data_IF_846362102271
#
_entry.id   IF_846362102271
#
_cell.length_a   1.000
_cell.length_b   1.000
_cell.length_c   1.000
_cell.angle_alpha   90.00
_cell.angle_beta   90.00
_cell.angle_gamma   90.00
#
_symmetry.space_group_name_H-M   'P 1'
#
loop_
_entity.id
_entity.type
_entity.pdbx_description
1 polymer ?
#
# COMPACT_ATOMS: atom_id res chain seq x y z
N UNK A 1 2.72 28.27 -62.59
CA UNK A 1 2.63 28.10 -60.82
C UNK A 1 2.81 26.33 -60.98
N UNK A 2 3.96 26.01 -59.86
CA UNK A 2 4.28 24.63 -60.23
C UNK A 2 4.18 24.40 -58.66
N UNK A 3 2.76 23.81 -58.43
CA UNK A 3 2.51 22.75 -57.02
C UNK A 3 3.37 21.93 -57.19
N UNK A 4 4.44 21.83 -55.77
CA UNK A 4 5.19 20.71 -55.34
C UNK A 4 4.60 19.78 -54.48
N UNK A 5 4.37 18.55 -54.28
CA UNK A 5 3.92 17.82 -53.56
C UNK A 5 4.53 17.99 -52.09
N UNK A 6 3.31 17.88 -51.19
CA UNK A 6 3.20 18.54 -50.04
C UNK A 6 3.90 17.08 -49.07
N UNK A 7 5.55 17.61 -48.76
CA UNK A 7 5.72 16.45 -48.10
C UNK A 7 5.79 16.33 -46.55
N UNK A 8 4.66 15.38 -46.19
CA UNK A 8 4.38 14.86 -44.78
C UNK A 8 5.02 14.71 -44.21
N UNK A 9 5.48 15.39 -43.10
CA UNK A 9 6.59 15.18 -41.83
C UNK A 9 5.84 14.38 -41.33
N UNK A 10 6.47 12.86 -41.09
CA UNK A 10 5.99 11.78 -39.86
C UNK A 10 5.88 12.60 -38.37
N UNK A 11 4.37 12.41 -37.65
CA UNK A 11 4.17 12.69 -36.45
C UNK A 11 5.30 12.32 -35.70
N UNK A 12 6.05 13.43 -34.59
CA UNK A 12 6.96 13.33 -33.96
C UNK A 12 6.65 12.11 -32.96
N UNK A 13 7.63 10.94 -32.66
CA UNK A 13 7.48 9.83 -31.60
C UNK A 13 6.96 10.89 -30.55
N UNK A 14 5.81 10.56 -29.57
CA UNK A 14 5.42 10.79 -28.57
C UNK A 14 6.62 10.61 -27.84
N UNK A 15 6.68 11.44 -26.30
CA UNK A 15 7.70 11.18 -25.56
C UNK A 15 7.81 9.54 -25.07
N UNK A 16 9.22 9.12 -24.65
CA UNK A 16 8.72 7.80 -24.15
C UNK A 16 8.40 7.35 -23.21
N UNK A 17 7.50 6.34 -22.82
CA UNK A 17 6.63 5.80 -22.42
C UNK A 17 7.47 5.29 -21.31
N UNK A 18 7.15 6.17 -20.22
CA UNK A 18 8.17 5.98 -18.97
C UNK A 18 7.97 4.26 -18.39
N UNK A 19 9.16 3.87 -18.55
CA UNK A 19 9.25 2.35 -18.22
C UNK A 19 8.95 2.47 -16.76
N UNK A 20 7.71 2.54 -16.09
CA UNK A 20 7.31 1.75 -14.93
C UNK A 20 7.60 0.81 -14.21
N UNK A 21 8.21 0.71 -13.12
CA UNK A 21 8.30 -0.80 -12.86
C UNK A 21 7.29 -1.42 -12.91
N UNK A 22 7.04 -2.53 -13.42
CA UNK A 22 6.18 -2.90 -13.91
C UNK A 22 5.20 -3.38 -12.46
N UNK A 23 3.53 -3.95 -12.14
CA UNK A 23 2.84 -4.13 -10.96
C UNK A 23 3.78 -4.97 -10.66
N UNK A 24 4.64 -6.18 -11.13
CA UNK A 24 5.12 -7.39 -10.63
C UNK A 24 6.23 -6.70 -9.57
N UNK A 25 7.21 -5.61 -10.20
CA UNK A 25 8.33 -5.63 -9.22
C UNK A 25 7.90 -4.98 -7.74
N UNK A 26 6.39 -3.98 -8.04
CA UNK A 26 6.16 -3.44 -6.67
C UNK A 26 5.69 -4.26 -5.92
N UNK A 27 5.05 -5.93 -6.61
CA UNK A 27 4.35 -6.82 -5.68
C UNK A 27 5.82 -7.42 -4.82
N UNK A 28 6.85 -7.75 -5.76
CA UNK A 28 7.60 -8.49 -5.40
C UNK A 28 8.83 -7.91 -4.44
N UNK A 29 8.88 -6.73 -4.38
CA UNK A 29 9.56 -5.54 -3.57
C UNK A 29 8.76 -5.31 -1.78
N UNK A 30 7.49 -5.39 -1.83
CA UNK A 30 6.58 -5.24 -0.93
C UNK A 30 6.53 -6.83 -0.53
N UNK A 31 6.66 -7.84 -1.01
CA UNK A 31 6.45 -9.05 -0.61
C UNK A 31 7.57 -9.66 0.60
N UNK A 32 9.10 -9.12 -0.32
CA UNK A 32 9.93 -9.51 0.10
C UNK A 32 10.25 -8.81 1.04
N UNK A 33 9.69 -7.14 1.40
CA UNK A 33 10.17 -6.19 2.27
C UNK A 33 9.26 -6.73 3.52
N UNK A 34 7.77 -6.74 3.80
CA UNK A 34 7.13 -7.40 4.42
C UNK A 34 7.10 -8.59 5.42
N UNK A 35 7.72 -9.78 4.39
CA UNK A 35 8.45 -10.76 4.92
C UNK A 35 9.52 -11.16 5.83
N UNK A 36 10.54 -10.02 5.19
CA UNK A 36 11.72 -9.93 6.35
C UNK A 36 10.93 -8.65 7.29
N UNK A 37 10.65 -7.73 7.27
CA UNK A 37 9.85 -6.54 8.50
C UNK A 37 8.86 -7.75 8.94
N UNK A 38 7.87 -8.60 9.04
CA UNK A 38 6.97 -9.82 9.95
C UNK A 38 8.07 -11.09 10.80
N UNK A 39 8.73 -11.26 9.72
CA UNK A 39 10.07 -12.42 10.54
C UNK A 39 10.94 -10.94 11.66
N UNK A 40 11.15 -10.33 11.42
CA UNK A 40 12.11 -9.62 12.62
C UNK A 40 11.46 -8.95 13.79
N UNK A 41 10.36 -8.70 13.37
CA UNK A 41 9.61 -7.56 14.37
C UNK A 41 8.72 -8.07 15.01
N UNK A 42 8.20 -9.69 14.94
CA UNK A 42 7.95 -10.40 15.95
C UNK A 42 8.85 -11.48 16.60
N UNK A 43 9.64 -11.58 16.12
CA UNK A 43 11.18 -12.55 17.10
C UNK A 43 11.16 -11.32 17.43
N UNK A 44 11.33 -10.09 17.45
CA UNK A 44 12.41 -9.08 18.53
C UNK A 44 11.01 -9.07 19.78
N UNK A 45 9.93 -8.69 19.67
CA UNK A 45 9.27 -8.40 20.42
C UNK A 45 8.53 -9.59 21.14
N UNK A 46 8.42 -10.55 20.81
CA UNK A 46 7.71 -11.95 20.99
C UNK A 46 8.77 -13.07 21.43
N UNK A 47 8.30 -13.60 22.53
CA UNK A 47 9.55 -14.92 23.12
C UNK A 47 8.95 -15.94 22.17
N UNK A 48 7.78 -16.08 21.13
CA UNK A 48 7.76 -17.29 20.16
C UNK A 48 8.09 -16.97 18.99
N UNK A 49 8.28 -15.92 18.82
CA UNK A 49 8.21 -15.17 17.04
C UNK A 49 7.13 -15.99 16.73
N UNK A 50 6.88 -15.48 15.25
CA UNK A 50 6.15 -16.40 13.93
C UNK A 50 7.21 -17.28 13.39
N UNK A 51 5.95 -18.15 12.96
CA UNK A 51 6.30 -19.06 11.95
C UNK A 51 6.87 -18.52 10.51
N UNK A 52 7.87 -19.33 9.52
CA UNK A 52 8.52 -18.97 8.45
C UNK A 52 7.03 -18.75 7.40
N UNK A 53 6.23 -19.83 7.53
CA UNK A 53 5.30 -19.97 6.85
C UNK A 53 3.90 -18.73 7.10
N UNK A 54 4.07 -18.39 8.49
CA UNK A 54 3.12 -17.60 8.52
C UNK A 54 3.70 -16.26 8.52
N UNK A 55 4.91 -16.07 8.44
CA UNK A 55 5.44 -14.80 8.16
C UNK A 55 5.35 -14.40 6.49
N UNK A 56 5.75 -15.54 5.61
CA UNK A 56 5.55 -15.58 4.44
C UNK A 56 3.65 -15.41 3.94
N UNK A 57 2.56 -15.81 4.89
CA UNK A 57 1.51 -15.67 4.11
C UNK A 57 0.98 -14.03 4.67
N UNK A 58 1.50 -13.31 5.90
CA UNK A 58 1.56 -12.33 6.40
C UNK A 58 2.17 -11.44 5.11
N UNK A 59 3.56 -11.88 4.77
CA UNK A 59 3.85 -10.85 3.70
C UNK A 59 3.02 -10.81 2.30
N UNK A 60 2.33 -12.00 1.82
CA UNK A 60 1.88 -12.22 0.53
C UNK A 60 0.39 -11.45 0.70
N UNK A 61 -0.36 -11.45 1.86
CA UNK A 61 -1.45 -10.02 2.19
C UNK A 61 -1.52 -9.01 1.83
N UNK A 62 0.00 -8.68 2.83
CA UNK A 62 0.80 -7.34 2.84
C UNK A 62 0.94 -6.66 1.43
N UNK A 63 1.25 -7.82 0.51
CA UNK A 63 1.84 -7.33 -0.74
C UNK A 63 0.42 -7.03 -1.85
N UNK A 64 -0.34 -8.23 -1.79
CA UNK A 64 -1.63 -8.18 -2.39
C UNK A 64 -2.37 -6.73 -1.79
N UNK A 65 -2.65 -6.33 -0.69
CA UNK A 65 -3.05 -5.37 0.04
C UNK A 65 -2.75 -4.01 -0.94
N UNK A 66 -1.33 -4.31 -0.84
CA UNK A 66 -0.32 -2.84 -1.79
C UNK A 66 -0.77 -3.02 -2.73
N UNK A 67 -0.51 -3.88 -3.72
CA UNK A 67 -0.85 -4.09 -5.19
C UNK A 67 -2.33 -3.50 -5.58
N UNK A 68 -3.59 -4.27 -4.81
CA UNK A 68 -4.48 -3.77 -5.00
C UNK A 68 -4.85 -2.04 -4.42
N UNK A 69 -4.15 -1.11 -3.68
CA UNK A 69 -3.96 -0.30 -3.04
C UNK A 69 -3.35 0.84 -4.19
N UNK A 70 -2.22 -0.06 -4.86
CA UNK A 70 -1.59 1.19 -6.00
C UNK A 70 -2.68 0.48 -6.97
N UNK A 71 -3.43 -0.09 -7.87
CA UNK A 71 -4.25 -0.02 -8.72
C UNK A 71 -5.07 0.59 -8.45
N UNK A 72 -5.91 0.76 -7.59
CA UNK A 72 -7.08 1.68 -6.91
C UNK A 72 -6.62 3.17 -7.25
N UNK A 73 -5.55 3.38 -6.95
CA UNK A 73 -4.98 4.65 -6.62
C UNK A 73 -4.82 5.03 -8.09
N UNK A 74 -4.00 4.10 -8.65
CA UNK A 74 -3.51 4.68 -10.34
C UNK A 74 -5.11 4.74 -11.12
N UNK A 75 -5.93 3.76 -11.17
CA UNK A 75 -6.90 4.03 -11.84
C UNK A 75 -8.16 5.48 -11.43
N UNK A 76 -8.22 5.44 -9.82
CA UNK A 76 -8.75 6.75 -9.84
C UNK A 76 -8.06 8.18 -9.74
N UNK A 77 -6.73 7.85 -9.58
CA UNK A 77 -6.30 9.05 -9.80
C UNK A 77 -6.04 9.53 -11.42
N UNK A 78 -5.99 8.35 -11.99
CA UNK A 78 -6.06 8.75 -13.60
C UNK A 78 -7.52 9.42 -14.15
N UNK A 79 -8.62 8.93 -13.38
CA UNK A 79 -9.97 9.81 -13.68
C UNK A 79 -10.43 11.02 -13.21
N UNK A 80 -9.41 11.10 -12.11
CA UNK A 80 -9.65 12.29 -11.30
C UNK A 80 -9.03 13.62 -11.94
N UNK A 81 -7.46 13.18 -12.44
CA UNK A 81 -6.62 14.24 -12.64
C UNK A 81 -7.08 14.43 -14.48
N UNK A 82 -7.91 13.82 -15.24
CA UNK A 82 -8.50 14.16 -16.38
C UNK A 82 -9.40 14.64 -16.37
N UNK A 83 -9.91 15.25 -14.85
CA UNK A 83 -11.56 16.06 -14.28
C UNK A 83 -10.73 17.15 -13.76
N UNK A 84 -9.73 17.43 -13.86
CA UNK A 84 -9.12 18.35 -12.37
C UNK A 84 -8.93 19.85 -13.42
N UNK A 85 -10.15 20.46 -13.18
CA UNK A 85 -10.13 21.84 -13.24
C UNK A 85 -9.07 22.38 -12.02
N UNK A 86 -7.97 23.76 -12.11
CA UNK A 86 -7.69 24.31 -11.03
C UNK A 86 -8.91 24.84 -10.54
N UNK A 87 -8.76 24.63 -9.01
CA UNK A 87 -9.32 24.77 -7.71
C UNK A 87 -10.62 24.06 -7.19
N UNK A 88 -10.91 22.91 -8.09
CA UNK A 88 -11.94 21.65 -7.01
C UNK A 88 -10.90 21.06 -6.52
N UNK A 89 -11.59 20.94 -4.77
CA UNK A 89 -11.38 20.10 -3.59
C UNK A 89 -11.62 18.83 -4.14
N UNK A 90 -10.51 18.01 -3.83
CA UNK A 90 -10.00 16.94 -3.81
C UNK A 90 -11.01 15.55 -2.90
N UNK A 91 -12.38 15.59 -3.79
CA UNK A 91 -13.45 14.24 -3.17
C UNK A 91 -12.31 12.95 -3.14
N UNK A 92 -10.94 12.54 -3.87
CA UNK A 92 -10.34 11.17 -4.07
C UNK A 92 -9.75 11.36 -2.61
N UNK A 93 -9.51 12.26 -1.55
CA UNK A 93 -8.88 12.09 -0.53
C UNK A 93 -9.32 11.31 0.74
N UNK A 94 -10.67 11.81 0.05
CA UNK A 94 -11.86 10.82 1.42
C UNK A 94 -12.01 9.02 0.82
N UNK A 95 -12.57 8.91 -0.28
CA UNK A 95 -11.89 7.81 -1.38
C UNK A 95 -10.73 6.91 -0.66
N UNK A 96 -9.96 7.99 -0.80
CA UNK A 96 -8.52 7.07 -0.20
C UNK A 96 -8.26 6.98 0.86
N UNK A 97 -8.98 7.41 1.87
CA UNK A 97 -9.07 7.26 3.67
C UNK A 97 -9.63 6.03 3.75
N UNK A 98 -11.11 5.67 3.49
CA UNK A 98 -12.12 4.82 3.52
C UNK A 98 -11.27 3.28 2.73
N UNK A 99 -11.01 3.33 1.46
CA UNK A 99 -9.99 2.42 1.00
C UNK A 99 -8.72 2.07 2.33
N UNK A 100 -8.14 3.09 2.81
CA UNK A 100 -7.05 2.47 3.83
C UNK A 100 -7.60 2.10 4.97
N UNK A 101 -8.22 2.93 5.59
CA UNK A 101 -9.15 2.65 6.83
C UNK A 101 -9.76 0.90 6.79
N UNK A 102 -10.60 0.58 5.69
CA UNK A 102 -11.22 -0.68 4.84
C UNK A 102 -9.79 -2.00 4.76
N UNK A 103 -9.01 -1.53 4.18
CA UNK A 103 -7.81 -2.59 3.76
C UNK A 103 -7.37 -2.75 5.59
N UNK A 104 -6.96 -1.34 5.88
CA UNK A 104 -6.22 -1.98 7.28
C UNK A 104 -7.13 -2.54 8.23
N UNK A 105 -8.71 -2.51 8.25
CA UNK A 105 -9.03 -3.48 9.29
C UNK A 105 -9.06 -5.14 8.63
N UNK A 106 -9.41 -4.99 7.14
CA UNK A 106 -9.58 -6.43 6.40
C UNK A 106 -7.77 -6.98 6.83
N UNK A 107 -6.33 -6.17 7.10
CA UNK A 107 -5.54 -7.02 7.22
C UNK A 107 -4.59 -7.36 8.35
N UNK A 108 -5.64 -6.28 9.79
CA UNK A 108 -5.76 -6.51 11.18
C UNK A 108 -6.77 -8.01 11.45
N UNK A 109 -7.75 -8.10 10.86
CA UNK A 109 -8.40 -9.59 11.22
C UNK A 109 -7.67 -10.77 10.38
N UNK A 110 -7.33 -10.37 9.25
CA UNK A 110 -6.58 -11.96 8.28
C UNK A 110 -5.43 -12.13 9.30
N UNK A 111 -4.64 -10.70 9.16
CA UNK A 111 -3.21 -11.31 10.18
C UNK A 111 -3.82 -12.30 11.49
N UNK A 112 -4.98 -11.60 12.14
CA UNK A 112 -4.85 -12.36 13.53
C UNK A 112 -5.06 -13.82 13.51
N UNK A 113 -5.97 -13.94 12.41
CA UNK A 113 -6.38 -15.09 11.81
C UNK A 113 -5.25 -16.28 12.00
N UNK A 114 -4.32 -15.79 10.74
CA UNK A 114 -2.87 -16.07 10.57
C UNK A 114 -2.02 -16.62 11.52
N UNK A 115 -2.22 -15.77 12.41
CA UNK A 115 -1.12 -15.87 13.72
C UNK A 115 -2.25 -16.80 14.35
N UNK A 116 -3.44 -17.24 14.81
CA UNK A 116 -4.35 -17.90 15.68
C UNK A 116 -4.00 -19.53 15.04
N UNK A 117 -3.87 -19.34 13.73
CA UNK A 117 -3.58 -20.94 12.50
C UNK A 117 -2.09 -21.61 12.57
N UNK A 118 -1.55 -20.47 12.48
CA UNK A 118 -0.12 -20.98 12.13
C UNK A 118 0.96 -20.55 13.15
N UNK A 119 0.65 -19.63 14.36
CA UNK A 119 1.55 -19.30 14.96
C UNK A 119 0.83 -19.58 16.47
N UNK A 120 0.70 -20.53 17.10
CA UNK A 120 -0.55 -21.04 17.93
C UNK A 120 0.46 -20.80 19.49
N UNK A 121 1.80 -20.39 19.36
CA UNK A 121 2.27 -20.11 20.71
C UNK A 121 2.65 -18.60 20.74
N UNK A 122 2.45 -17.95 19.29
CA UNK A 122 2.50 -16.89 19.55
C UNK A 122 0.73 -16.08 19.63
N UNK A 123 0.22 -16.74 19.40
CA UNK A 123 -1.16 -16.42 20.02
C UNK A 123 -1.83 -16.87 21.26
N UNK A 124 -1.05 -17.50 21.97
CA UNK A 124 -1.03 -17.99 23.51
C UNK A 124 -0.39 -16.54 23.88
N UNK A 125 0.78 -16.08 23.39
CA UNK A 125 1.30 -15.00 23.87
C UNK A 125 0.39 -13.63 23.93
N UNK A 126 -0.30 -13.50 22.95
CA UNK A 126 -0.77 -12.39 22.19
C UNK A 126 -2.09 -12.14 22.97
N UNK A 127 -2.80 -13.78 23.47
CA UNK A 127 -4.27 -13.43 23.90
C UNK A 127 -4.89 -14.14 25.17
N UNK A 128 -4.08 -15.00 25.42
CA UNK A 128 -4.68 -16.28 26.92
C UNK A 128 -5.18 -17.24 26.07
N UNK A 129 -6.48 -17.36 25.36
CA UNK A 129 -6.90 -18.47 24.58
C UNK A 129 -8.34 -17.75 23.62
N UNK A 130 -8.78 -16.37 23.48
CA UNK A 130 -9.64 -16.20 23.09
C UNK A 130 -9.19 -15.30 21.30
N UNK A 131 -10.41 -15.94 20.58
CA UNK A 131 -10.06 -15.12 18.73
C UNK A 131 -9.77 -13.56 18.85
N UNK A 132 -10.86 -12.95 19.69
CA UNK A 132 -11.46 -12.11 19.07
C UNK A 132 -11.19 -10.59 20.48
N UNK A 133 -11.02 -11.21 21.54
CA UNK A 133 -10.90 -9.88 22.93
C UNK A 133 -10.78 -10.70 23.34
N UNK A 134 -9.51 -10.54 24.81
CA UNK A 134 -9.34 -10.94 25.54
C UNK A 134 -9.02 -9.42 26.72
N UNK A 135 -9.83 -9.12 27.81
CA UNK A 135 -9.92 -8.08 28.27
C UNK A 135 -8.49 -8.09 29.44
N UNK A 136 -7.89 -8.95 29.46
CA UNK A 136 -6.86 -9.73 30.15
C UNK A 136 -5.48 -9.25 29.81
N UNK A 137 -5.34 -9.09 28.45
CA UNK A 137 -4.06 -8.52 27.47
C UNK A 137 -4.14 -7.36 27.92
N UNK A 138 -2.48 -7.11 28.26
CA UNK A 138 -2.39 -5.53 28.44
C UNK A 138 -2.51 -4.90 27.13
N UNK A 139 -3.42 -3.78 26.91
CA UNK A 139 -3.49 -2.81 25.72
C UNK A 139 -2.27 -2.58 24.95
N UNK A 140 -1.50 -2.09 25.50
CA UNK A 140 0.28 -2.39 24.64
C UNK A 140 0.62 -3.06 23.67
N UNK A 141 0.63 -4.49 24.14
CA UNK A 141 0.79 -5.94 23.50
C UNK A 141 0.04 -5.67 22.09
N UNK A 142 -1.68 -5.57 22.19
CA UNK A 142 -2.40 -5.66 21.58
C UNK A 142 -2.26 -4.49 20.60
N UNK A 143 -2.14 -3.84 20.67
CA UNK A 143 -1.67 -2.38 20.27
C UNK A 143 -0.30 -2.40 19.67
N UNK A 144 0.44 -2.82 20.05
CA UNK A 144 2.26 -3.39 19.25
C UNK A 144 1.78 -4.29 18.32
N UNK A 145 0.76 -5.61 18.44
CA UNK A 145 0.87 -5.93 17.51
C UNK A 145 -0.19 -5.46 16.00
N UNK A 146 -0.90 -4.59 16.47
CA UNK A 146 -1.85 -3.95 15.28
C UNK A 146 -0.68 -3.25 14.39
N UNK A 147 -0.09 -2.26 15.18
CA UNK A 147 1.02 -1.36 14.71
C UNK A 147 2.18 -2.15 13.87
N UNK A 148 2.05 -3.27 14.50
CA UNK A 148 3.00 -4.20 13.55
C UNK A 148 2.49 -4.86 12.32
N UNK A 149 1.73 -4.75 12.34
CA UNK A 149 0.68 -5.71 10.95
C UNK A 149 0.36 -4.52 9.77
N UNK A 150 -0.22 -3.84 10.28
CA UNK A 150 -0.62 -2.30 9.80
C UNK A 150 0.65 -1.31 9.21
N UNK A 151 1.80 -1.77 9.85
CA UNK A 151 2.67 -0.59 9.60
C UNK A 151 3.13 -0.94 7.95
N UNK A 152 3.44 -1.78 6.86
CA UNK A 152 3.48 -1.93 5.94
C UNK A 152 2.44 -0.73 4.74
N UNK A 153 1.82 -1.37 5.23
CA UNK A 153 0.48 -0.67 4.40
C UNK A 153 0.04 0.48 4.95
N UNK A 154 0.21 1.01 5.89
CA UNK A 154 0.66 2.66 6.24
C UNK A 154 1.28 3.30 5.56
N UNK A 155 2.67 2.90 5.67
CA UNK A 155 3.73 3.35 5.26
C UNK A 155 3.69 3.73 3.60
N UNK A 156 3.13 2.47 3.36
CA UNK A 156 2.54 2.43 1.82
C UNK A 156 1.88 3.34 1.48
N UNK A 157 0.80 3.91 2.37
CA UNK A 157 -0.15 4.62 2.09
C UNK A 157 0.38 6.27 2.27
N UNK A 158 0.99 6.32 3.12
CA UNK A 158 1.75 7.46 3.42
C UNK A 158 2.66 8.29 1.74
N UNK A 159 3.32 6.80 1.68
CA UNK A 159 4.35 7.17 0.30
C UNK A 159 3.60 7.92 -0.48
N UNK A 160 2.18 7.10 -1.01
CA UNK A 160 0.89 7.42 -1.70
C UNK A 160 0.89 9.05 -1.41
N UNK A 161 0.13 9.21 -0.44
CA UNK A 161 -0.20 10.76 -0.08
C UNK A 161 0.77 11.70 -0.58
N UNK A 162 2.16 11.25 -0.03
CA UNK A 162 3.18 12.30 -0.14
C UNK A 162 3.61 12.68 -1.56
N UNK A 163 3.62 11.41 -2.52
CA UNK A 163 3.82 11.53 -3.54
C UNK A 163 2.42 12.42 -4.90
N UNK A 164 1.25 12.35 -4.38
CA UNK A 164 -0.03 12.90 -4.52
C UNK A 164 0.40 14.54 -4.14
N UNK A 165 0.69 14.51 -3.05
CA UNK A 165 0.33 16.59 -2.71
C UNK A 165 1.99 16.69 -3.64
N UNK A 166 2.79 16.06 -4.07
CA UNK A 166 4.33 16.66 -4.57
C UNK A 166 3.81 17.15 -6.15
N UNK A 167 2.89 16.34 -6.93
CA UNK A 167 2.01 16.16 -7.48
C UNK A 167 1.10 17.18 -7.82
N UNK A 168 0.10 17.71 -6.92
CA UNK A 168 -1.11 18.32 -6.75
C UNK A 168 -0.42 20.08 -7.22
N UNK A 169 0.73 20.27 -5.86
CA UNK A 169 1.89 21.28 -6.28
C UNK A 169 2.37 21.48 -7.26
N UNK A 170 2.81 20.66 -8.27
CA UNK A 170 3.63 21.13 -9.31
C UNK A 170 2.40 21.06 -10.80
N UNK A 171 0.90 20.97 -10.35
CA UNK A 171 0.00 21.59 -11.17
C UNK A 171 -0.70 22.59 -10.74
N UNK A 172 -0.54 23.24 -9.56
CA UNK A 172 -1.12 24.73 -9.50
C UNK A 172 0.33 25.69 -9.31
N UNK A 173 1.73 25.26 -9.88
CA UNK A 173 2.39 25.93 -9.79
C UNK A 173 3.20 25.71 -11.05
N UNK A 174 2.94 25.50 -12.40
CA UNK A 174 3.29 24.89 -13.93
C UNK A 174 4.05 26.50 -14.07
N UNK A 175 4.56 27.65 -13.50
CA UNK A 175 5.59 28.45 -13.76
C UNK A 175 6.80 28.63 -12.64
N UNK A 176 6.63 27.36 -11.80
CA UNK A 176 8.37 27.09 -11.16
C UNK A 176 9.21 27.26 -11.41
N UNK A 177 9.97 27.74 -12.65
CA UNK A 177 11.22 28.45 -12.75
C UNK A 177 11.02 30.16 -12.86
#
# INVERSE_FOLDING_TARGET
MSDGPEETVPPDPGPPAARGHGPFAILLFWGVASFVFFNVCFELNYSSGITLFAAFLLAAMAAVTIFAATRFYEINMGRELVRLQPGQKFSFLRISILFYLSSAAINAVLGKLMISGFAVKLNEELSGQNLLYDPAVPFGEMFLYLVIILFPVTLHYVLIAIGLSAQADRLNDPEGE
#
